data_IF_208282158816
#
_entry.id   IF_208282158816
#
_cell.length_a   1.000
_cell.length_b   1.000
_cell.length_c   1.000
_cell.angle_alpha   90.00
_cell.angle_beta   90.00
_cell.angle_gamma   90.00
#
_symmetry.space_group_name_H-M   'P 1'
#
loop_
_entity.id
_entity.type
_entity.pdbx_description
1 polymer ?
#
# COMPACT_ATOMS: atom_id res chain seq x y z
N UNK A 1 -11.49 -16.06 -7.32
CA UNK A 1 -11.30 -15.59 -8.52
C UNK A 1 -10.86 -14.34 -8.56
N UNK A 2 -10.97 -13.26 -8.00
CA UNK A 2 -10.47 -12.31 -7.64
C UNK A 2 -8.99 -12.03 -7.06
N UNK A 3 -9.13 -12.63 -5.86
CA UNK A 3 -8.17 -13.14 -5.05
C UNK A 3 -6.70 -13.47 -5.89
N UNK A 4 -6.79 -14.71 -7.05
CA UNK A 4 -6.43 -15.31 -7.85
C UNK A 4 -5.69 -14.72 -9.07
N UNK A 5 -6.41 -13.42 -9.52
CA UNK A 5 -5.92 -11.74 -10.39
C UNK A 5 -5.09 -11.33 -9.63
N UNK A 6 -5.85 -10.57 -8.36
CA UNK A 6 -4.75 -10.10 -7.68
C UNK A 6 -3.61 -10.81 -6.69
N UNK A 7 -3.40 -11.81 -6.33
CA UNK A 7 -2.03 -12.68 -6.19
C UNK A 7 -1.10 -12.68 -7.66
N UNK A 8 -1.69 -12.97 -8.73
CA UNK A 8 -0.78 -13.01 -10.41
C UNK A 8 -0.49 -11.61 -10.60
N UNK A 9 -1.23 -11.06 -10.41
CA UNK A 9 -0.48 -9.42 -10.68
C UNK A 9 0.19 -8.79 -10.24
N UNK A 10 -0.02 -9.04 -8.42
CA UNK A 10 1.23 -8.80 -7.78
C UNK A 10 2.45 -9.49 -7.26
N UNK A 11 2.72 -10.54 -8.38
CA UNK A 11 3.95 -11.44 -8.08
C UNK A 11 4.24 -11.48 -9.85
N UNK A 12 3.53 -10.47 -10.81
CA UNK A 12 4.54 -10.35 -12.31
C UNK A 12 4.74 -8.64 -11.74
N UNK A 13 4.23 -7.87 -10.96
CA UNK A 13 4.69 -6.85 -10.59
C UNK A 13 6.24 -7.04 -9.89
N UNK A 14 6.35 -7.31 -8.97
CA UNK A 14 7.82 -7.67 -8.04
C UNK A 14 8.78 -8.80 -8.25
N UNK A 15 8.05 -9.39 -9.52
CA UNK A 15 9.14 -11.08 -9.89
C UNK A 15 10.28 -10.41 -10.26
N UNK A 16 10.61 -9.08 -10.94
CA UNK A 16 11.64 -9.08 -11.72
C UNK A 16 12.97 -8.62 -10.76
N UNK A 17 12.73 -8.31 -9.67
CA UNK A 17 13.00 -7.62 -8.85
C UNK A 17 15.11 -8.17 -8.27
N UNK A 18 14.63 -9.43 -8.11
CA UNK A 18 16.09 -9.87 -7.70
C UNK A 18 16.93 -10.38 -8.95
N UNK A 19 16.62 -10.25 -9.88
CA UNK A 19 17.18 -9.90 -11.27
C UNK A 19 17.50 -9.13 -12.28
N UNK A 20 16.39 -7.93 -12.57
CA UNK A 20 16.29 -6.99 -13.65
C UNK A 20 17.39 -5.96 -13.40
N UNK A 21 18.05 -5.34 -11.87
CA UNK A 21 18.73 -4.75 -12.63
C UNK A 21 20.51 -5.21 -12.51
N UNK A 22 20.37 -6.72 -12.35
CA UNK A 22 21.96 -7.47 -12.65
C UNK A 22 22.11 -7.20 -14.42
N UNK A 23 20.41 -7.73 -15.05
CA UNK A 23 20.40 -7.74 -16.60
C UNK A 23 20.40 -6.48 -17.37
N UNK A 24 19.92 -5.54 -16.63
CA UNK A 24 19.72 -4.34 -16.94
C UNK A 24 21.16 -3.48 -17.27
N UNK A 25 21.95 -3.60 -16.13
CA UNK A 25 23.49 -3.30 -15.89
C UNK A 25 24.38 -4.43 -16.80
N UNK A 26 24.10 -5.29 -17.31
CA UNK A 26 25.06 -6.14 -18.11
C UNK A 26 24.44 -5.55 -19.84
N UNK A 27 23.67 -5.20 -19.94
CA UNK A 27 22.84 -4.03 -21.16
C UNK A 27 23.75 -2.61 -21.06
N UNK A 28 24.69 -1.96 -20.05
CA UNK A 28 24.68 -1.04 -20.25
C UNK A 28 23.93 -0.03 -19.22
N UNK A 29 22.29 -0.24 -18.79
CA UNK A 29 21.69 0.93 -18.18
C UNK A 29 22.24 0.70 -16.80
N UNK A 30 21.74 1.88 -16.26
CA UNK A 30 22.09 2.69 -14.99
C UNK A 30 20.93 2.43 -13.85
N UNK A 31 21.57 2.47 -12.93
CA UNK A 31 20.66 2.10 -11.73
C UNK A 31 19.41 3.10 -11.54
N UNK A 32 19.55 4.13 -12.05
CA UNK A 32 18.30 5.06 -12.30
C UNK A 32 17.74 4.77 -13.26
N UNK A 33 18.39 4.40 -14.64
CA UNK A 33 17.20 3.86 -15.50
C UNK A 33 16.40 2.80 -15.23
N UNK A 34 16.82 1.85 -14.30
CA UNK A 34 15.93 0.37 -13.30
C UNK A 34 14.63 0.86 -12.94
N UNK A 35 15.26 2.38 -11.96
CA UNK A 35 14.64 2.30 -11.15
C UNK A 35 13.59 3.03 -11.83
N UNK A 36 13.59 4.48 -12.67
CA UNK A 36 12.50 4.54 -13.80
C UNK A 36 11.77 3.53 -14.43
N UNK A 37 12.23 2.40 -14.73
CA UNK A 37 11.39 1.26 -15.16
C UNK A 37 10.07 0.51 -14.13
N UNK A 38 10.81 0.66 -13.24
CA UNK A 38 9.96 -0.32 -11.98
C UNK A 38 9.10 1.46 -11.54
N UNK A 39 9.10 2.48 -11.42
CA UNK A 39 8.71 3.24 -10.77
C UNK A 39 7.37 3.80 -12.12
N UNK A 40 8.05 3.45 -13.36
CA UNK A 40 6.84 3.82 -14.48
C UNK A 40 5.62 3.06 -14.32
N UNK A 41 5.63 1.80 -14.13
CA UNK A 41 4.44 0.95 -14.02
C UNK A 41 3.78 1.52 -12.69
N UNK A 42 3.99 1.75 -11.66
CA UNK A 42 3.21 2.57 -10.92
C UNK A 42 2.62 3.83 -11.28
N UNK A 43 2.97 4.77 -12.26
CA UNK A 43 3.09 6.22 -12.38
C UNK A 43 1.81 5.81 -13.40
N UNK A 44 2.07 4.71 -14.54
CA UNK A 44 0.66 4.63 -15.66
C UNK A 44 -0.39 4.01 -14.91
N UNK A 45 -0.22 2.82 -13.72
CA UNK A 45 -1.57 2.70 -13.25
C UNK A 45 -1.69 3.63 -12.55
N UNK A 46 -1.48 4.71 -11.48
CA UNK A 46 -2.45 5.58 -11.06
C UNK A 46 -2.90 6.94 -11.95
N UNK A 47 -2.27 7.03 -13.21
CA UNK A 47 -2.75 8.16 -14.10
C UNK A 47 -3.88 7.47 -14.80
N UNK A 48 -4.01 6.48 -15.23
CA UNK A 48 -5.07 5.67 -15.99
C UNK A 48 -5.94 5.06 -15.14
N UNK A 49 -5.84 4.71 -13.81
CA UNK A 49 -6.85 4.42 -12.78
C UNK A 49 -8.41 5.25 -12.84
N UNK A 50 -8.53 6.56 -13.50
CA UNK A 50 -9.29 7.77 -13.33
C UNK A 50 -9.77 7.38 -14.36
N UNK A 51 -8.98 7.20 -15.59
CA UNK A 51 -9.73 6.68 -16.75
C UNK A 51 -10.47 5.78 -16.80
N UNK A 52 -9.94 4.52 -16.57
CA UNK A 52 -10.45 3.23 -16.48
C UNK A 52 -11.82 3.78 -15.84
N UNK A 53 -11.80 3.74 -14.55
CA UNK A 53 -13.52 4.53 -13.88
C UNK A 53 -14.12 5.18 -14.82
N UNK A 54 -13.84 6.25 -15.53
CA UNK A 54 -15.00 7.00 -16.42
C UNK A 54 -15.35 6.06 -17.59
N UNK A 55 -14.60 4.85 -18.34
CA UNK A 55 -14.76 4.25 -19.59
C UNK A 55 -15.61 2.83 -19.28
N UNK A 56 -15.17 2.78 -17.88
CA UNK A 56 -16.07 1.23 -17.32
C UNK A 56 -17.30 1.09 -17.47
N UNK A 57 -18.09 2.08 -17.60
CA UNK A 57 -19.93 2.25 -17.49
C UNK A 57 -19.86 1.78 -18.59
N UNK A 58 -18.96 2.61 -19.53
CA UNK A 58 -19.40 2.05 -21.26
C UNK A 58 -19.62 1.28 -21.56
N UNK A 59 -18.18 0.58 -21.12
CA UNK A 59 -17.34 -0.84 -22.12
C UNK A 59 -18.07 -2.23 -21.08
N UNK A 60 -17.91 -2.24 -20.22
CA UNK A 60 -18.44 -2.97 -19.07
C UNK A 60 -17.68 -3.76 -17.78
N UNK A 61 -18.06 -3.39 -17.12
CA UNK A 61 -16.62 -3.88 -15.82
C UNK A 61 -16.03 -5.45 -15.91
N UNK A 62 -17.25 -6.55 -16.49
CA UNK A 62 -16.84 -7.90 -16.71
C UNK A 62 -15.60 -7.78 -17.87
N UNK A 63 -16.06 -7.30 -18.74
CA UNK A 63 -15.46 -7.33 -20.10
C UNK A 63 -13.64 -6.46 -19.87
N UNK A 64 -13.97 -5.10 -18.80
CA UNK A 64 -12.72 -4.71 -18.90
C UNK A 64 -11.85 -5.39 -17.83
N UNK A 65 -12.25 -6.37 -16.96
CA UNK A 65 -11.52 -6.65 -15.93
C UNK A 65 -11.04 -8.22 -16.79
N UNK A 66 -11.75 -9.12 -17.58
CA UNK A 66 -11.12 -9.68 -18.72
C UNK A 66 -9.85 -9.43 -19.44
N UNK A 67 -10.34 -8.46 -20.47
CA UNK A 67 -9.45 -7.95 -20.89
C UNK A 67 -7.99 -7.19 -20.89
N UNK A 68 -8.50 -6.46 -19.57
CA UNK A 68 -7.14 -6.22 -18.82
C UNK A 68 -6.18 -7.15 -18.09
N UNK A 69 -6.84 -8.05 -17.39
CA UNK A 69 -6.39 -9.50 -17.29
C UNK A 69 -5.21 -10.19 -18.23
N UNK A 70 -5.72 -10.26 -19.42
CA UNK A 70 -5.41 -10.91 -20.64
C UNK A 70 -4.42 -10.06 -21.32
N UNK A 71 -4.73 -9.18 -21.19
CA UNK A 71 -3.79 -7.99 -21.87
C UNK A 71 -2.71 -7.69 -21.09
N UNK A 72 -2.22 -7.67 -19.69
CA UNK A 72 -1.17 -7.87 -18.65
C UNK A 72 -0.54 -9.01 -19.02
N UNK A 73 -1.22 -10.36 -18.43
CA UNK A 73 -0.15 -11.44 -19.02
C UNK A 73 0.56 -11.46 -20.48
N UNK A 74 -0.24 -11.02 -21.43
CA UNK A 74 0.59 -10.72 -22.75
C UNK A 74 1.63 -10.26 -22.42
N UNK A 75 1.70 -8.98 -21.97
CA UNK A 75 2.51 -7.98 -21.80
C UNK A 75 4.05 -8.81 -21.10
N UNK A 76 3.54 -9.22 -19.76
CA UNK A 76 4.41 -10.09 -18.87
C UNK A 76 5.00 -11.16 -19.64
N UNK A 77 4.53 -12.05 -20.82
CA UNK A 77 5.19 -12.59 -21.74
C UNK A 77 6.33 -11.86 -22.89
N UNK A 78 5.60 -11.23 -23.50
CA UNK A 78 6.67 -10.00 -24.02
C UNK A 78 7.76 -9.39 -23.27
N UNK A 79 7.62 -9.05 -21.91
CA UNK A 79 8.69 -8.73 -21.23
C UNK A 79 9.92 -9.67 -21.33
N UNK A 80 9.51 -10.63 -21.45
CA UNK A 80 10.54 -12.40 -20.91
C UNK A 80 11.30 -12.45 -22.41
N UNK A 81 10.42 -11.65 -23.70
CA UNK A 81 11.24 -11.78 -24.94
C UNK A 81 12.46 -10.57 -24.87
N UNK A 82 12.17 -9.61 -24.12
CA UNK A 82 13.76 -8.56 -24.05
C UNK A 82 14.90 -9.01 -23.87
N UNK A 83 15.27 -10.26 -23.38
CA UNK A 83 16.57 -11.23 -23.27
C UNK A 83 17.06 -11.62 -24.32
N UNK A 84 16.61 -11.15 -25.98
CA UNK A 84 17.16 -11.39 -27.15
C UNK A 84 17.88 -9.94 -27.80
N UNK A 85 17.48 -9.00 -27.15
CA UNK A 85 17.71 -7.91 -27.67
C UNK A 85 19.26 -7.31 -27.10
N UNK A 86 19.96 -6.95 -27.13
CA UNK A 86 21.26 -6.60 -26.83
C UNK A 86 21.68 -5.20 -26.16
N UNK A 87 20.97 -4.28 -27.80
CA UNK A 87 21.08 -3.17 -27.92
C UNK A 87 20.53 -2.18 -26.70
N UNK A 88 21.18 -1.27 -26.01
CA UNK A 88 21.11 -0.89 -25.06
C UNK A 88 19.59 0.02 -25.09
N UNK A 89 19.67 0.50 -26.06
CA UNK A 89 18.61 2.08 -26.41
C UNK A 89 17.27 1.38 -26.63
N UNK A 90 17.12 -0.02 -27.30
CA UNK A 90 16.17 -0.82 -28.11
C UNK A 90 15.80 -1.70 -26.54
N UNK A 91 17.00 -1.84 -26.12
CA UNK A 91 16.35 -3.06 -24.55
C UNK A 91 15.29 -2.00 -23.60
N UNK A 92 16.00 -0.37 -23.23
CA UNK A 92 15.34 0.52 -22.57
C UNK A 92 14.38 0.63 -22.96
N UNK A 93 14.03 1.04 -23.90
CA UNK A 93 12.67 1.82 -25.13
C UNK A 93 11.30 0.51 -24.63
N UNK A 94 12.27 -1.02 -24.98
CA UNK A 94 10.94 -1.64 -25.12
C UNK A 94 10.57 -1.89 -23.41
N UNK A 95 11.25 -2.15 -22.73
CA UNK A 95 11.18 -1.95 -21.12
C UNK A 95 9.94 -1.00 -20.90
N UNK A 96 10.56 0.09 -21.24
CA UNK A 96 9.26 1.17 -20.24
C UNK A 96 8.13 0.68 -21.65
N UNK A 97 7.96 0.49 -22.84
CA UNK A 97 6.59 0.60 -23.43
C UNK A 97 5.99 -0.66 -22.70
N UNK A 98 6.75 -1.89 -23.37
CA UNK A 98 5.87 -3.52 -22.38
C UNK A 98 5.39 -2.68 -20.58
N UNK A 99 6.17 -2.67 -20.07
CA UNK A 99 5.66 -2.44 -18.69
C UNK A 99 5.05 -1.13 -18.24
N UNK A 100 4.58 -0.29 -19.37
CA UNK A 100 3.39 0.87 -19.86
C UNK A 100 2.54 -0.10 -20.52
N UNK A 101 1.92 -0.97 -21.11
CA UNK A 101 1.08 -1.39 -21.44
C UNK A 101 0.48 -2.36 -20.33
N UNK A 102 1.50 -2.95 -19.77
CA UNK A 102 1.42 -3.73 -18.86
C UNK A 102 0.61 -3.09 -17.56
N UNK A 103 1.14 -2.08 -17.51
CA UNK A 103 0.57 -1.14 -15.94
C UNK A 103 -0.82 -0.90 -16.91
N UNK A 104 -1.03 -0.55 -18.06
CA UNK A 104 -2.77 0.13 -18.41
C UNK A 104 -3.90 -1.70 -18.06
N UNK A 105 -3.10 -2.56 -18.56
CA UNK A 105 -4.19 -4.08 -18.37
C UNK A 105 -3.99 -3.71 -16.95
N UNK A 106 -3.20 -4.01 -16.06
CA UNK A 106 -3.65 -4.14 -14.32
C UNK A 106 -4.36 -2.59 -14.40
N UNK A 107 -4.15 -1.59 -14.43
CA UNK A 107 -4.91 -0.28 -14.16
C UNK A 107 -6.37 -1.01 -14.61
N UNK A 108 -6.64 -1.72 -15.37
CA UNK A 108 -8.29 -1.61 -15.65
C UNK A 108 -8.52 -3.20 -15.26
N UNK A 109 -8.00 -4.01 -15.04
CA UNK A 109 -8.79 -5.31 -14.12
C UNK A 109 -8.74 -4.81 -12.22
N UNK A 110 -7.98 -4.22 -11.79
CA UNK A 110 -7.61 -3.60 -10.67
C UNK A 110 -8.76 -2.56 -10.30
N UNK A 111 -8.81 -1.74 -11.17
CA UNK A 111 -10.50 -0.74 -10.80
C UNK A 111 -11.60 -1.94 -11.24
N UNK A 112 -12.12 -2.54 -12.52
CA UNK A 112 -12.99 -3.46 -12.65
C UNK A 112 -13.27 -4.44 -11.26
N UNK A 113 -11.88 -4.74 -10.43
CA UNK A 113 -11.91 -5.43 -9.49
C UNK A 113 -12.65 -4.94 -8.02
N UNK A 114 -12.46 -3.93 -7.94
CA UNK A 114 -12.99 -2.80 -7.09
C UNK A 114 -14.89 -2.40 -7.02
N UNK A 115 -15.06 -2.88 -8.73
CA UNK A 115 -16.52 -2.35 -8.77
C UNK A 115 -17.15 -3.68 -8.75
N UNK A 116 -16.47 -4.70 -9.32
CA UNK A 116 -17.23 -6.38 -9.16
C UNK A 116 -17.36 -5.97 -7.19
N UNK A 117 -16.37 -6.28 -6.53
CA UNK A 117 -16.24 -6.30 -5.41
C UNK A 117 -17.60 -5.26 -4.50
N UNK A 118 -18.08 -4.42 -4.75
CA UNK A 118 -18.75 -3.13 -3.98
C UNK A 118 -20.65 -3.65 -5.15
N UNK A 119 -20.15 -4.26 -6.02
CA UNK A 119 -21.48 -4.66 -6.74
C UNK A 119 -22.14 -6.02 -5.84
N UNK A 120 -21.14 -7.09 -5.61
CA UNK A 120 -21.72 -8.31 -5.24
C UNK A 120 -21.69 -8.34 -3.74
N UNK A 121 -20.95 -7.58 -3.31
CA UNK A 121 -20.60 -7.55 -1.09
C UNK A 121 -20.79 -5.84 -1.04
N UNK A 122 -22.32 -5.17 -1.05
CA UNK A 122 -22.63 -3.77 -0.92
C UNK A 122 -22.05 -3.92 0.45
N UNK A 123 -22.82 -5.07 1.55
CA UNK A 123 -22.67 -4.88 2.56
C UNK A 123 -21.30 -5.28 3.36
N UNK A 124 -20.25 -6.04 2.53
CA UNK A 124 -19.48 -6.59 2.90
C UNK A 124 -18.31 -5.77 2.05
N UNK A 125 -18.38 -5.12 1.35
CA UNK A 125 -17.09 -4.41 0.44
C UNK A 125 -15.85 -4.72 1.25
N UNK A 126 -15.67 -3.48 2.24
CA UNK A 126 -14.76 -3.34 2.82
C UNK A 126 -13.85 -4.32 3.30
N UNK A 127 -14.82 -5.74 4.02
CA UNK A 127 -14.05 -6.92 4.83
C UNK A 127 -13.88 -8.02 3.18
N UNK A 128 -14.72 -8.08 2.55
CA UNK A 128 -13.87 -8.92 1.24
C UNK A 128 -12.84 -7.78 0.51
N UNK A 129 -12.54 -6.80 0.68
CA UNK A 129 -11.35 -6.20 0.31
C UNK A 129 -10.09 -6.35 1.04
N UNK A 130 -10.36 -6.33 2.37
CA UNK A 130 -9.06 -6.39 2.93
C UNK A 130 -8.41 -7.95 2.95
N UNK A 131 -9.84 -9.23 2.65
CA UNK A 131 -9.00 -10.31 2.52
C UNK A 131 -7.97 -10.30 0.73
N UNK A 132 -9.12 -9.39 -0.06
CA UNK A 132 -8.04 -9.79 -1.44
C UNK A 132 -6.49 -8.48 -1.22
N UNK A 133 -6.72 -7.80 0.15
CA UNK A 133 -5.24 -7.12 0.19
C UNK A 133 -4.54 -8.41 0.78
N UNK A 134 -4.75 -9.29 1.80
CA UNK A 134 -3.89 -10.03 2.08
C UNK A 134 -2.91 -11.34 0.63
N UNK A 135 -3.97 -11.40 -0.68
CA UNK A 135 -3.34 -11.82 -1.69
C UNK A 135 -2.51 -10.92 -2.41
N UNK A 136 -2.55 -9.57 -2.52
CA UNK A 136 -1.74 -8.68 -3.08
C UNK A 136 -0.44 -9.13 -2.37
N UNK A 137 -0.24 -8.70 -0.60
CA UNK A 137 0.82 -9.06 0.08
C UNK A 137 1.14 -10.24 0.06
N UNK A 138 0.85 -11.74 -0.64
CA UNK A 138 1.28 -12.89 -0.70
C UNK A 138 2.04 -12.54 -2.19
N UNK A 139 1.23 -12.16 -3.01
CA UNK A 139 2.06 -12.01 -4.64
C UNK A 139 3.12 -11.06 -4.30
N UNK A 140 2.92 -10.48 -3.79
CA UNK A 140 4.36 -9.20 -3.90
C UNK A 140 5.28 -9.99 -3.16
N UNK A 141 5.16 -10.94 -2.12
CA UNK A 141 5.92 -11.50 -1.25
C UNK A 141 6.39 -12.98 -2.50
N UNK A 142 5.76 -13.22 -2.59
CA UNK A 142 6.26 -14.91 -3.44
C UNK A 142 7.03 -14.40 -4.93
N UNK A 143 6.35 -13.18 -5.39
CA UNK A 143 6.87 -12.66 -6.81
C UNK A 143 8.54 -12.90 -6.68
N UNK A 144 9.31 -12.30 -6.01
CA UNK A 144 10.85 -11.94 -6.16
C UNK A 144 11.55 -13.60 -5.97
N UNK A 145 10.81 -14.74 -4.68
CA UNK A 145 11.08 -15.50 -4.73
C UNK A 145 10.91 -16.73 -5.64
N UNK A 146 9.64 -16.36 -6.51
CA UNK A 146 9.57 -17.50 -7.51
C UNK A 146 10.33 -16.73 -8.89
N UNK A 147 10.22 -15.47 -8.66
CA UNK A 147 10.96 -14.96 -10.44
C UNK A 147 12.73 -15.55 -9.68
N UNK A 148 13.06 -15.23 -9.08
CA UNK A 148 14.83 -15.48 -8.56
C UNK A 148 14.90 -17.28 -8.94
N UNK A 149 13.84 -17.46 -8.33
CA UNK A 149 14.29 -19.46 -8.57
C UNK A 149 14.07 -19.71 -10.10
N UNK A 150 13.01 -19.36 -10.75
CA UNK A 150 12.61 -19.18 -11.76
C UNK A 150 14.21 -18.75 -13.14
N UNK A 151 14.41 -17.58 -12.67
CA UNK A 151 15.82 -17.50 -13.22
C UNK A 151 16.92 -17.82 -13.48
N UNK A 152 17.08 -18.83 -11.93
CA UNK A 152 18.13 -19.52 -11.76
C UNK A 152 17.92 -20.73 -12.75
N UNK A 153 16.75 -21.28 -12.68
CA UNK A 153 16.48 -22.42 -13.79
C UNK A 153 16.61 -22.13 -15.16
N UNK A 154 16.07 -21.19 -15.42
CA UNK A 154 15.69 -21.07 -17.16
C UNK A 154 16.41 -19.34 -17.50
N UNK A 155 16.52 -18.35 -16.77
CA UNK A 155 17.43 -17.32 -16.99
C UNK A 155 16.18 -16.22 -17.44
N UNK A 156 16.27 -15.30 -18.10
CA UNK A 156 15.93 -14.06 -17.73
C UNK A 156 13.85 -14.12 -18.37
N UNK A 157 13.91 -15.13 -19.33
CA UNK A 157 12.56 -15.29 -19.70
C UNK A 157 11.52 -16.01 -18.75
N UNK A 158 12.10 -16.43 -18.56
CA UNK A 158 11.53 -17.96 -17.64
C UNK A 158 10.56 -17.68 -16.87
N UNK A 159 10.52 -16.49 -15.78
CA UNK A 159 9.98 -16.17 -14.72
C UNK A 159 8.62 -15.25 -15.55
N UNK A 160 8.85 -14.63 -16.35
CA UNK A 160 7.52 -13.50 -17.34
C UNK A 160 7.05 -14.82 -18.01
N UNK A 161 7.47 -16.30 -18.81
CA UNK A 161 7.04 -16.59 -19.17
C UNK A 161 5.73 -17.51 -18.29
N UNK A 162 6.30 -17.99 -17.17
CA UNK A 162 5.84 -19.02 -16.38
C UNK A 162 4.05 -17.96 -16.11
N UNK A 163 4.32 -17.10 -15.24
CA UNK A 163 3.86 -15.51 -14.59
C UNK A 163 2.47 -15.35 -15.70
N UNK A 164 3.11 -15.16 -16.91
CA UNK A 164 2.01 -14.10 -17.97
C UNK A 164 1.02 -15.44 -18.56
N UNK A 165 1.91 -16.68 -18.36
CA UNK A 165 0.82 -17.83 -19.20
C UNK A 165 0.16 -18.08 -18.25
N UNK A 166 0.02 -17.90 -16.91
CA UNK A 166 -1.23 -18.47 -15.92
C UNK A 166 -1.73 -17.48 -16.28
N UNK A 167 -1.51 -16.25 -16.19
CA UNK A 167 -2.23 -15.07 -16.49
C UNK A 167 -3.14 -15.05 -17.34
N UNK A 168 -2.74 -15.28 -18.93
CA UNK A 168 -3.41 -15.71 -19.56
C UNK A 168 -4.72 -16.82 -19.59
N UNK A 169 -4.15 -17.50 -18.84
CA UNK A 169 -5.02 -18.95 -18.71
C UNK A 169 -6.32 -18.70 -17.81
N UNK A 170 -5.84 -17.93 -16.65
CA UNK A 170 -6.82 -17.15 -15.99
C UNK A 170 -7.76 -15.97 -16.13
N UNK A 171 -7.62 -15.50 -17.06
CA UNK A 171 -8.23 -14.72 -17.88
C UNK A 171 -9.38 -14.97 -18.05
N UNK A 172 -9.70 -16.03 -19.66
CA UNK A 172 -10.91 -16.52 -19.76
C UNK A 172 -12.18 -17.40 -18.93
N UNK A 173 -11.29 -17.92 -18.02
CA UNK A 173 -11.94 -18.18 -16.83
C UNK A 173 -12.79 -17.76 -16.49
N UNK A 174 -12.36 -16.31 -15.94
CA UNK A 174 -13.22 -14.97 -15.33
C UNK A 174 -14.48 -14.83 -16.19
N UNK A 175 -14.72 -15.52 -17.33
CA UNK A 175 -15.85 -15.36 -18.27
C UNK A 175 -16.88 -16.26 -17.43
N UNK A 176 -16.58 -16.97 -17.04
CA UNK A 176 -17.77 -18.06 -16.51
C UNK A 176 -17.75 -18.11 -15.10
N UNK A 177 -17.04 -17.17 -14.37
CA UNK A 177 -16.85 -17.53 -12.83
C UNK A 177 -17.19 -16.21 -12.08
N UNK A 178 -17.28 -15.40 -12.89
CA UNK A 178 -18.06 -13.78 -12.76
C UNK A 178 -19.34 -13.41 -13.28
N UNK A 179 -20.36 -13.36 -12.09
CA UNK A 179 -21.89 -13.32 -12.52
C UNK A 179 -22.03 -12.07 -13.51
N UNK A 180 -22.85 -12.37 -13.76
CA UNK A 180 -23.51 -11.02 -15.18
C UNK A 180 -23.70 -9.94 -13.70
N UNK A 181 -23.14 -8.82 -13.86
CA UNK A 181 -22.84 -7.37 -13.50
C UNK A 181 -24.57 -6.60 -13.97
N UNK A 182 -25.23 -6.21 -13.17
CA UNK A 182 -25.98 -5.21 -13.31
C UNK A 182 -25.57 -3.82 -14.05
N UNK A 183 -26.20 -3.48 -14.60
CA UNK A 183 -25.97 -1.94 -14.98
C UNK A 183 -25.72 -1.02 -13.83
N UNK A 184 -24.13 -0.70 -13.45
CA UNK A 184 -24.47 0.32 -12.51
C UNK A 184 -24.26 1.89 -12.29
N UNK A 185 -25.38 2.23 -11.85
CA UNK A 185 -25.64 3.64 -11.68
C UNK A 185 -25.03 4.08 -10.78
N UNK A 186 -24.28 4.49 -10.80
CA UNK A 186 -23.09 5.31 -9.39
C UNK A 186 -23.89 6.46 -9.19
N UNK A 187 -25.09 6.17 -8.11
CA UNK A 187 -25.94 7.40 -7.68
C UNK A 187 -25.33 7.54 -6.09
N UNK A 188 -24.23 6.92 -5.78
CA UNK A 188 -23.92 7.51 -4.08
C UNK A 188 -23.00 8.79 -4.57
N UNK A 189 -23.57 9.92 -3.86
CA UNK A 189 -23.00 11.21 -3.60
C UNK A 189 -21.61 10.31 -3.27
N UNK A 190 -20.56 10.08 -3.59
CA UNK A 190 -19.09 10.51 -3.00
C UNK A 190 -19.20 11.66 -2.52
N UNK A 191 -18.40 11.95 -1.14
CA UNK A 191 -18.03 12.91 -0.73
C UNK A 191 -16.70 13.68 -1.61
N UNK A 192 -16.74 15.26 -1.22
CA UNK A 192 -15.67 15.46 -2.63
C UNK A 192 -14.35 15.43 -1.67
N UNK A 193 -13.33 14.60 -2.95
CA UNK A 193 -12.22 14.79 -2.56
C UNK A 193 -11.09 15.81 -2.29
N UNK A 194 -11.44 16.57 -3.04
CA UNK A 194 -10.87 18.09 -2.42
C UNK A 194 -11.09 18.44 -1.00
N UNK A 195 -12.21 18.19 0.00
CA UNK A 195 -12.44 18.64 1.26
C UNK A 195 -11.94 17.17 2.02
N UNK A 196 -11.61 16.43 1.79
CA UNK A 196 -10.84 15.38 2.80
C UNK A 196 -9.36 15.60 2.36
N UNK A 197 -9.18 15.96 1.51
CA UNK A 197 -7.56 16.92 1.50
C UNK A 197 -7.43 17.75 1.72
N UNK A 198 -7.87 18.35 2.60
CA UNK A 198 -7.94 19.60 3.06
C UNK A 198 -7.67 19.49 4.95
N UNK A 199 -8.06 18.49 5.10
CA UNK A 199 -7.93 18.06 6.64
C UNK A 199 -6.01 17.82 7.15
N UNK A 200 -5.72 18.78 8.31
CA UNK A 200 -4.61 18.38 8.56
C UNK A 200 -3.94 16.79 8.51
N UNK A 201 -4.99 16.20 9.24
CA UNK A 201 -5.07 14.83 9.78
C UNK A 201 -4.64 13.87 8.89
N UNK A 202 -5.48 14.16 7.54
CA UNK A 202 -5.17 13.33 6.16
C UNK A 202 -4.16 13.54 5.93
N UNK A 203 -3.37 15.18 5.64
CA UNK A 203 -2.57 14.96 5.00
C UNK A 203 -1.08 14.50 6.24
N UNK A 204 -0.97 14.54 7.00
CA UNK A 204 0.16 13.36 7.78
C UNK A 204 -0.24 12.38 7.26
N UNK A 205 -1.09 12.02 7.69
CA UNK A 205 -1.16 10.25 7.10
C UNK A 205 -0.90 9.86 5.80
N UNK A 206 -1.30 10.68 4.93
CA UNK A 206 -1.02 10.69 3.47
C UNK A 206 0.61 10.51 3.69
N UNK A 207 1.18 11.53 4.36
CA UNK A 207 2.65 11.81 4.39
C UNK A 207 3.49 10.39 4.82
N UNK A 208 3.28 9.63 5.74
CA UNK A 208 3.30 8.67 6.17
C UNK A 208 3.12 7.45 5.63
N UNK A 209 2.08 7.50 4.43
CA UNK A 209 1.82 6.58 3.41
C UNK A 209 2.90 6.18 2.50
N UNK A 210 3.11 7.80 1.77
CA UNK A 210 3.87 8.12 0.81
C UNK A 210 5.43 7.49 1.54
N UNK A 211 5.82 7.68 2.59
CA UNK A 211 7.36 7.72 2.77
C UNK A 211 7.59 6.13 3.18
N UNK A 212 5.98 5.46 3.47
CA UNK A 212 6.36 3.87 3.61
C UNK A 212 6.59 3.17 3.03
N UNK A 213 5.61 3.68 1.77
CA UNK A 213 6.01 3.08 0.01
C UNK A 213 6.66 3.18 -0.51
N UNK A 214 7.49 4.35 -0.61
CA UNK A 214 8.58 4.73 -0.73
C UNK A 214 9.43 4.33 -0.54
N UNK A 215 9.76 3.68 1.03
CA UNK A 215 11.06 2.88 2.06
C UNK A 215 10.76 1.54 1.27
N UNK A 216 9.38 0.89 0.62
CA UNK A 216 9.47 -0.57 0.16
C UNK A 216 9.77 -0.15 -1.01
N UNK A 217 9.40 0.26 -2.22
CA UNK A 217 9.99 0.66 -3.67
C UNK A 217 11.38 0.77 -3.84
N UNK A 218 12.09 1.77 -3.00
CA UNK A 218 13.97 2.02 -3.16
C UNK A 218 14.34 0.32 -3.31
N UNK A 219 13.89 -0.33 -2.30
CA UNK A 219 14.37 -1.88 -2.31
C UNK A 219 14.67 -2.36 -3.96
N UNK A 220 13.47 -2.31 -4.86
CA UNK A 220 13.02 -3.04 -5.73
C UNK A 220 14.55 -2.62 -6.36
N UNK A 221 15.02 -1.77 -6.56
CA UNK A 221 16.22 -1.57 -7.91
C UNK A 221 17.29 -1.08 -7.37
N UNK A 222 17.37 -1.43 -5.80
CA UNK A 222 18.69 -0.86 -5.49
C UNK A 222 19.03 -2.20 -4.48
N UNK A 223 18.55 -3.24 -4.03
CA UNK A 223 18.81 -4.76 -2.98
C UNK A 223 19.81 -5.19 -3.58
N UNK A 224 19.10 -5.85 -5.12
CA UNK A 224 20.02 -6.78 -5.71
C UNK A 224 21.56 -6.20 -5.89
N UNK A 225 21.67 -4.73 -6.46
CA UNK A 225 22.91 -4.47 -6.53
C UNK A 225 23.81 -4.15 -5.34
N UNK A 226 23.33 -3.68 -4.48
CA UNK A 226 23.64 -3.71 -2.73
C UNK A 226 24.48 -5.44 -2.65
N UNK A 227 23.55 -6.74 -2.74
CA UNK A 227 24.09 -7.62 -2.58
C UNK A 227 25.09 -8.67 -3.13
N UNK A 228 25.22 -7.82 -4.64
CA UNK A 228 26.23 -8.18 -5.61
C UNK A 228 27.75 -8.63 -4.81
N UNK A 229 28.69 -7.81 -3.77
CA UNK A 229 29.19 -8.36 -3.13
C UNK A 229 29.51 -9.87 -2.28
N UNK A 230 28.14 -10.10 -2.51
CA UNK A 230 28.55 -11.37 -1.36
C UNK A 230 28.18 -12.50 -2.46
N UNK A 231 28.30 -12.87 -3.67
CA UNK A 231 27.87 -13.57 -5.09
C UNK A 231 27.22 -14.38 -4.40
N UNK A 232 26.24 -14.14 -4.08
CA UNK A 232 24.50 -14.66 -4.35
C UNK A 232 23.57 -14.76 -5.38
N UNK A 233 23.64 -16.06 -5.71
CA UNK A 233 22.57 -15.92 -6.91
C UNK A 233 20.92 -15.27 -7.23
N UNK A 234 20.55 -15.21 -8.16
CA UNK A 234 19.12 -14.61 -7.69
C UNK A 234 18.28 -15.06 -7.13
N UNK A 235 18.17 -16.76 -6.96
CA UNK A 235 17.25 -17.98 -6.15
C UNK A 235 17.46 -17.53 -4.68
N UNK A 236 18.80 -16.99 -4.24
CA UNK A 236 18.98 -16.42 -2.73
C UNK A 236 18.74 -14.95 -2.17
N UNK A 237 18.68 -14.30 -3.64
CA UNK A 237 18.02 -12.84 -3.59
C UNK A 237 17.06 -13.02 -3.37
N UNK A 238 16.12 -13.55 -4.37
CA UNK A 238 14.72 -14.28 -4.40
C UNK A 238 14.24 -14.28 -2.89
N UNK A 239 14.78 -15.47 -1.85
CA UNK A 239 14.13 -15.29 -0.55
C UNK A 239 14.52 -14.36 0.25
N UNK A 240 15.74 -13.41 -0.09
CA UNK A 240 15.74 -12.19 0.76
C UNK A 240 14.57 -11.45 0.91
N UNK A 241 13.81 -11.33 -0.39
CA UNK A 241 12.77 -10.58 -0.48
C UNK A 241 11.60 -11.18 -0.05
N UNK A 242 11.88 -12.58 -0.06
CA UNK A 242 10.51 -13.26 0.36
C UNK A 242 10.72 -13.10 2.32
N UNK A 243 12.08 -13.20 2.81
CA UNK A 243 12.18 -13.21 4.01
C UNK A 243 11.45 -11.71 4.77
N UNK A 244 11.80 -9.98 3.96
CA UNK A 244 11.26 -8.94 4.16
C UNK A 244 9.89 -9.47 3.99
N UNK A 245 9.19 -9.67 2.95
CA UNK A 245 7.37 -9.33 2.73
C UNK A 245 6.87 -10.47 3.80
N UNK A 246 7.91 -11.94 3.82
CA UNK A 246 7.10 -12.53 4.80
C UNK A 246 6.89 -11.64 5.70
N UNK A 247 8.10 -11.36 6.57
CA UNK A 247 7.93 -10.87 8.12
C UNK A 247 7.14 -9.47 8.06
N UNK A 248 6.89 -8.93 6.89
CA UNK A 248 5.71 -7.63 6.83
C UNK A 248 4.27 -8.72 6.88
N UNK A 249 3.94 -9.73 6.17
CA UNK A 249 3.01 -10.10 6.19
C UNK A 249 2.31 -10.81 7.62
N UNK A 250 2.91 -11.55 8.41
CA UNK A 250 2.87 -12.40 9.50
C UNK A 250 2.89 -11.05 10.49
N UNK A 251 3.37 -10.25 10.64
CA UNK A 251 3.14 -9.16 11.69
C UNK A 251 1.85 -7.89 11.31
N UNK A 252 1.36 -7.81 10.10
CA UNK A 252 0.44 -7.33 9.48
C UNK A 252 -0.92 -8.11 10.96
N UNK A 253 -1.64 -8.45 10.49
CA UNK A 253 -2.50 -8.71 11.47
C UNK A 253 -2.41 -8.28 12.76
N UNK A 254 -1.48 -8.64 13.36
CA UNK A 254 -1.02 -8.08 14.75
C UNK A 254 -0.75 -6.56 14.72
N UNK A 255 -0.49 -5.81 14.15
CA UNK A 255 -0.36 -4.37 14.11
C UNK A 255 -1.94 -3.78 13.59
N UNK A 256 -2.43 -4.35 12.79
CA UNK A 256 -3.68 -4.43 12.50
C UNK A 256 -5.02 -4.02 13.92
N UNK A 257 -5.04 -5.61 14.40
CA UNK A 257 -5.54 -5.41 15.62
C UNK A 257 -4.77 -4.79 16.68
N UNK A 258 -4.00 -4.16 17.08
CA UNK A 258 -3.17 -3.56 18.30
C UNK A 258 -3.81 -2.16 17.77
N UNK A 259 -4.02 -1.31 16.48
CA UNK A 259 -4.45 -0.59 16.35
C UNK A 259 -5.75 -0.46 16.20
N UNK A 260 -6.54 -1.28 15.76
CA UNK A 260 -8.13 -1.10 16.69
C UNK A 260 -8.45 -1.54 18.17
N UNK A 261 -7.68 -1.77 18.87
CA UNK A 261 -7.61 -2.04 20.75
C UNK A 261 -7.35 -0.61 20.59
N UNK A 262 -6.13 0.21 20.64
CA UNK A 262 -5.64 1.15 20.98
C UNK A 262 -6.37 2.40 20.27
N UNK A 263 -7.17 3.53 21.03
CA UNK A 263 -7.15 4.44 20.97
C UNK A 263 -6.58 5.74 20.24
N UNK A 264 -5.37 5.25 20.30
CA UNK A 264 -3.81 6.24 19.94
C UNK A 264 -2.94 6.01 19.07
N UNK A 265 -3.35 5.28 18.17
CA UNK A 265 -3.08 4.67 17.02
C UNK A 265 -1.59 5.12 16.32
N UNK A 266 -1.64 6.20 16.63
CA UNK A 266 -0.46 7.24 15.98
C UNK A 266 0.62 6.78 16.37
N UNK A 267 0.61 7.03 17.82
CA UNK A 267 2.16 5.95 18.61
C UNK A 267 2.81 4.74 17.19
N UNK A 268 1.74 4.24 17.14
CA UNK A 268 2.29 2.75 16.37
C UNK A 268 2.91 2.90 15.10
N UNK A 269 2.16 4.39 14.44
CA UNK A 269 2.55 4.37 13.47
C UNK A 269 4.39 5.53 13.28
N UNK A 270 4.22 6.45 14.62
CA UNK A 270 5.36 7.05 14.77
C UNK A 270 6.81 6.16 14.86
N UNK A 271 6.28 4.91 16.26
CA UNK A 271 7.19 4.16 16.60
C UNK A 271 7.69 3.29 15.37
N UNK A 272 6.78 2.82 14.59
CA UNK A 272 6.94 2.08 13.40
C UNK A 272 8.23 3.05 12.19
N UNK A 273 7.79 4.25 12.23
CA UNK A 273 8.81 5.04 11.46
C UNK A 273 9.95 5.10 11.76
N UNK A 274 10.12 5.08 13.41
CA UNK A 274 11.19 5.37 14.13
C UNK A 274 12.14 3.90 14.06
N UNK A 275 11.71 2.53 13.97
CA UNK A 275 12.08 1.87 13.73
C UNK A 275 12.54 1.38 12.48
N UNK A 276 11.74 2.06 11.41
CA UNK A 276 12.44 2.22 10.07
C UNK A 276 13.27 2.92 10.43
N UNK A 277 14.04 3.81 10.46
CA UNK A 277 14.98 4.31 10.42
C UNK A 277 15.90 3.87 11.10
N UNK A 278 16.03 3.14 12.18
CA UNK A 278 16.98 2.36 12.79
C UNK A 278 17.87 0.90 11.75
N UNK A 279 16.58 0.17 10.85
CA UNK A 279 16.92 -0.57 10.29
C UNK A 279 17.79 -0.25 9.20
N UNK A 280 17.03 0.96 8.67
CA UNK A 280 17.55 1.32 7.19
C UNK A 280 19.19 1.83 7.39
N UNK A 281 19.45 2.39 8.69
CA UNK A 281 20.61 2.83 9.06
C UNK A 281 21.92 1.74 9.00
N UNK A 282 21.16 0.55 9.72
CA UNK A 282 22.29 -1.07 9.68
C UNK A 282 22.04 -1.82 8.18
N UNK A 283 20.92 -1.28 7.49
CA UNK A 283 20.70 -2.27 6.14
C UNK A 283 22.31 -2.03 5.34
N UNK A 284 22.47 -0.83 4.82
CA UNK A 284 23.70 -0.13 3.92
C UNK A 284 24.38 0.70 5.28
N UNK A 285 24.97 -0.16 5.91
CA UNK A 285 25.85 0.44 7.03
C UNK A 285 26.20 1.77 7.00
N UNK A 286 25.58 2.73 7.66
CA UNK A 286 25.68 4.01 7.09
C UNK A 286 26.92 4.80 7.13
N UNK A 287 27.40 5.52 6.17
CA UNK A 287 28.98 6.32 6.60
C UNK A 287 28.92 6.91 7.85
N UNK A 288 28.02 7.34 8.70
CA UNK A 288 28.08 8.19 9.68
C UNK A 288 28.46 6.92 10.89
N UNK A 289 27.84 6.06 10.40
CA UNK A 289 28.83 4.44 11.68
C UNK A 289 29.87 4.12 10.92
N UNK A 290 30.90 4.42 11.31
CA UNK A 290 32.12 4.12 10.90
C UNK A 290 32.97 2.74 11.09
N UNK A 291 32.30 2.08 12.37
CA UNK A 291 32.10 0.65 12.91
C UNK A 291 31.30 -0.49 12.46
N UNK A 292 30.38 -0.22 11.84
CA UNK A 292 29.64 -1.14 11.37
C UNK A 292 30.63 -1.60 9.75
N UNK A 293 30.62 -2.82 9.45
CA UNK A 293 31.02 -3.76 8.25
C UNK A 293 29.85 -4.42 7.69
N UNK A 294 29.51 -4.15 5.97
CA UNK A 294 28.61 -4.70 5.68
C UNK A 294 28.48 -6.53 5.56
N UNK A 295 27.63 -6.79 6.38
CA UNK A 295 28.01 -8.00 6.43
C UNK A 295 26.39 -9.04 5.85
N UNK A 296 26.19 -10.01 5.57
CA UNK A 296 25.60 -10.51 4.92
C UNK A 296 24.35 -11.08 5.97
N UNK A 297 24.62 -11.28 7.35
CA UNK A 297 23.73 -11.69 8.35
C UNK A 297 23.07 -10.16 8.77
N UNK A 298 23.77 -8.92 8.97
CA UNK A 298 23.30 -8.06 8.72
C UNK A 298 22.15 -7.72 7.90
N UNK A 299 22.30 -7.30 6.88
CA UNK A 299 21.33 -7.42 6.26
C UNK A 299 19.93 -8.24 6.36
N UNK A 300 20.14 -9.43 6.60
CA UNK A 300 18.98 -10.11 6.79
C UNK A 300 18.53 -9.82 7.95
N UNK A 301 19.29 -9.62 9.03
CA UNK A 301 18.21 -9.01 10.30
C UNK A 301 17.45 -7.52 10.30
N UNK A 302 18.26 -7.04 9.13
CA UNK A 302 17.56 -5.39 9.33
C UNK A 302 16.53 -5.40 8.10
N UNK A 303 16.62 -6.49 7.10
CA UNK A 303 15.28 -6.58 6.60
C UNK A 303 14.22 -6.95 6.96
N UNK A 304 14.54 -8.41 8.16
CA UNK A 304 13.71 -8.88 8.76
C UNK A 304 12.61 -8.47 9.59
N UNK A 305 13.38 -7.16 10.21
CA UNK A 305 13.07 -6.10 11.40
C UNK A 305 12.45 -5.10 10.23
N UNK A 306 12.72 -4.62 9.36
CA UNK A 306 12.40 -4.30 8.46
C UNK A 306 10.89 -3.91 8.38
N UNK A 307 11.10 -5.26 7.65
CA UNK A 307 9.26 -5.43 7.30
C UNK A 307 8.28 -5.68 8.90
N UNK A 308 8.63 -6.21 9.39
CA UNK A 308 7.78 -5.77 10.65
C UNK A 308 7.46 -4.31 11.14
N UNK A 309 8.73 -3.11 10.87
CA UNK A 309 8.24 -1.85 11.01
C UNK A 309 7.68 -1.13 10.10
N UNK A 310 7.69 -1.79 8.91
CA UNK A 310 7.24 -1.23 7.48
C UNK A 310 5.41 -1.40 7.95
N UNK A 311 4.72 -2.65 8.27
CA UNK A 311 4.00 -3.14 9.05
C UNK A 311 3.17 -2.73 9.75
N UNK A 312 4.05 -2.02 10.99
CA UNK A 312 3.76 -1.13 12.10
C UNK A 312 3.53 0.05 11.48
N UNK A 313 4.02 0.54 10.85
CA UNK A 313 3.71 1.84 10.23
C UNK A 313 2.57 2.17 9.60
N UNK A 314 2.66 1.05 8.53
CA UNK A 314 1.24 1.40 7.28
C UNK A 314 0.06 0.76 7.77
N UNK A 315 -0.44 -0.19 8.57
CA UNK A 315 -1.69 -0.70 9.36
C UNK A 315 -2.31 -0.10 10.18
N UNK A 316 -2.35 0.86 11.00
CA UNK A 316 -2.91 1.86 11.29
C UNK A 316 -3.46 3.22 10.40
N UNK A 317 -2.89 3.09 9.29
CA UNK A 317 -2.93 4.41 8.21
C UNK A 317 -4.46 4.32 7.84
N UNK A 318 -5.05 3.37 7.46
CA UNK A 318 -6.67 3.28 6.78
C UNK A 318 -6.98 3.92 7.87
N UNK A 319 -7.04 3.45 8.98
CA UNK A 319 -7.81 3.76 10.05
C UNK A 319 -7.71 5.28 10.61
N UNK A 320 -6.58 5.79 10.19
CA UNK A 320 -6.78 7.25 10.69
C UNK A 320 -6.60 7.97 9.53
N UNK A 321 -6.83 7.42 8.64
CA UNK A 321 -7.54 8.02 7.43
C UNK A 321 -8.81 8.45 7.55
N UNK A 322 -9.88 6.88 7.87
CA UNK A 322 -11.13 6.98 8.32
C UNK A 322 -11.43 8.01 9.53
N UNK A 323 -11.17 7.76 10.57
CA UNK A 323 -11.23 8.76 12.16
C UNK A 323 -11.20 10.05 11.77
N UNK A 324 -10.22 10.37 10.43
CA UNK A 324 -9.97 12.06 10.15
C UNK A 324 -11.16 12.14 9.15
N UNK A 325 -11.52 11.67 8.38
CA UNK A 325 -12.72 12.04 8.00
C UNK A 325 -14.04 11.82 8.33
N UNK A 326 -14.27 11.33 9.54
CA UNK A 326 -15.34 11.64 10.12
C UNK A 326 -15.61 12.16 11.44
N UNK A 327 -13.90 13.00 11.81
CA UNK A 327 -13.91 14.11 12.55
C UNK A 327 -13.92 15.81 11.57
N UNK A 328 -13.93 15.02 10.24
CA UNK A 328 -13.84 16.15 9.29
C UNK A 328 -15.55 16.16 8.92
N UNK A 329 -16.35 15.82 9.37
CA UNK A 329 -17.79 15.90 8.77
C UNK A 329 -17.85 14.99 7.81
N UNK A 330 -17.44 13.56 7.62
CA UNK A 330 -17.86 12.84 6.65
C UNK A 330 -19.06 11.79 7.54
N UNK A 331 -19.67 11.55 6.75
CA UNK A 331 -20.72 10.57 7.64
C UNK A 331 -20.12 9.18 6.65
N UNK A 332 -20.06 8.33 7.86
CA UNK A 332 -19.72 6.96 7.49
C UNK A 332 -20.80 6.23 6.74
N UNK A 333 -20.50 6.39 5.28
CA UNK A 333 -21.14 5.72 4.38
C UNK A 333 -20.56 4.23 3.85
N UNK A 334 -20.57 3.60 2.88
CA UNK A 334 -19.67 2.52 1.67
C UNK A 334 -19.01 3.77 0.69
N UNK A 335 -19.77 5.27 0.23
CA UNK A 335 -19.51 6.11 -0.58
C UNK A 335 -17.91 6.32 0.01
N UNK A 336 -18.50 6.76 1.39
CA UNK A 336 -17.01 7.29 2.54
C UNK A 336 -15.80 6.42 2.70
N UNK A 337 -16.05 5.31 2.41
CA UNK A 337 -15.12 4.10 2.60
C UNK A 337 -14.46 3.56 1.39
N UNK A 338 -14.90 4.36 -0.20
CA UNK A 338 -14.38 3.50 -1.03
C UNK A 338 -13.97 4.92 -1.71
N UNK A 339 -13.84 6.47 -0.89
CA UNK A 339 -13.29 7.55 -1.14
C UNK A 339 -11.88 7.35 -0.52
N UNK A 340 -12.24 7.00 0.38
CA UNK A 340 -10.66 6.81 1.95
C UNK A 340 -9.86 5.44 0.74
N UNK A 341 -10.44 4.74 0.54
CA UNK A 341 -9.69 3.39 -0.42
C UNK A 341 -9.26 3.75 -1.49
N UNK A 342 -10.26 4.84 -1.96
CA UNK A 342 -9.59 5.18 -3.48
C UNK A 342 -8.43 6.17 -2.96
N UNK A 343 -7.92 7.18 -2.01
CA UNK A 343 -7.43 7.98 -1.33
C UNK A 343 -5.49 7.32 -0.98
N UNK A 344 -6.27 6.32 -0.41
CA UNK A 344 -5.10 5.20 0.32
C UNK A 344 -4.06 4.64 -0.82
N UNK A 345 -5.00 3.98 -1.94
CA UNK A 345 -4.70 3.49 -3.17
C UNK A 345 -3.91 4.33 -3.76
N UNK A 346 -4.26 5.58 -4.48
CA UNK A 346 -3.44 6.63 -4.62
C UNK A 346 -2.09 7.26 -4.30
N UNK A 347 -2.49 7.02 -2.89
CA UNK A 347 -1.11 8.07 -2.09
C UNK A 347 -0.06 6.79 -2.22
N UNK A 348 -0.35 5.58 -1.96
CA UNK A 348 0.98 4.40 -1.65
C UNK A 348 1.10 4.21 -3.36
N UNK A 349 0.62 4.21 -4.16
CA UNK A 349 1.11 4.41 -5.71
C UNK A 349 2.00 5.35 -6.06
N UNK A 350 2.07 6.96 -5.20
CA UNK A 350 2.55 7.89 -5.60
C UNK A 350 4.15 7.56 -4.57
N UNK A 351 4.35 6.80 -3.81
CA UNK A 351 5.36 6.33 -2.75
C UNK A 351 6.01 5.52 -3.68
N UNK A 352 5.36 4.57 -4.47
CA UNK A 352 5.93 3.62 -5.50
C UNK A 352 6.91 4.02 -6.75
N UNK A 353 6.29 5.20 -6.97
CA UNK A 353 6.38 6.60 -8.17
C UNK A 353 8.01 6.45 -7.68
N UNK A 354 8.12 7.51 -6.45
CA UNK A 354 9.07 7.79 -6.03
C UNK A 354 10.27 7.21 -5.64
N UNK A 355 9.74 5.81 -4.70
CA UNK A 355 10.81 4.95 -4.08
C UNK A 355 12.15 4.71 -5.19
N UNK A 356 11.11 4.26 -6.42
CA UNK A 356 12.32 3.38 -7.13
C UNK A 356 13.40 4.14 -7.94
N UNK A 357 12.68 5.52 -8.18
CA UNK A 357 13.10 6.20 -8.79
C UNK A 357 14.41 7.12 -8.05
N UNK A 358 13.89 7.52 -7.02
CA UNK A 358 14.84 8.71 -5.80
C UNK A 358 15.78 7.30 -5.37
N UNK A 359 15.87 6.03 -5.10
CA UNK A 359 16.45 5.10 -4.83
C UNK A 359 17.20 4.75 -5.98
N UNK A 360 17.21 4.64 -7.00
CA UNK A 360 18.12 4.43 -8.26
C UNK A 360 18.78 5.38 -8.63
N UNK A 361 18.28 6.65 -8.70
CA UNK A 361 18.95 8.00 -9.09
C UNK A 361 20.38 8.05 -7.66
N UNK A 362 19.83 8.15 -6.35
CA UNK A 362 20.76 8.09 -5.21
C UNK A 362 21.72 6.95 -5.26
N UNK A 363 21.45 5.67 -5.89
CA UNK A 363 22.41 4.68 -5.88
C UNK A 363 23.17 4.83 -6.69
N UNK A 364 22.90 5.12 -8.10
CA UNK A 364 23.93 5.75 -9.28
C UNK A 364 25.06 6.44 -8.80
N UNK A 365 24.36 7.78 -7.55
CA UNK A 365 25.36 8.96 -7.74
C UNK A 365 26.38 8.87 -6.51
N UNK A 366 25.74 7.93 -5.87
CA UNK A 366 26.27 8.05 -4.38
C UNK A 366 26.19 6.52 -3.63
N UNK A 367 25.90 5.41 -4.45
CA UNK A 367 25.69 4.32 -3.52
C UNK A 367 24.46 4.08 -2.92
N UNK A 368 24.94 2.50 -2.17
CA UNK A 368 23.68 1.84 -1.21
C UNK A 368 23.79 2.74 -0.12
N UNK A 369 24.82 2.86 0.55
CA UNK A 369 24.83 3.04 1.99
C UNK A 369 24.24 4.55 2.07
N UNK A 370 24.58 5.50 1.49
CA UNK A 370 24.19 6.87 1.39
C UNK A 370 22.06 7.16 0.97
N UNK A 371 22.26 6.08 0.09
CA UNK A 371 20.68 5.82 -0.38
C UNK A 371 19.93 5.66 1.09
N UNK A 372 20.39 4.45 1.67
CA UNK A 372 19.87 3.75 2.66
C UNK A 372 19.74 4.77 4.00
N UNK A 373 20.33 5.76 4.09
CA UNK A 373 20.87 6.93 5.03
C UNK A 373 19.65 7.99 4.84
N UNK A 374 19.62 8.18 3.44
CA UNK A 374 18.75 9.18 3.01
C UNK A 374 17.68 8.60 3.45
N UNK A 375 16.76 7.96 2.79
CA UNK A 375 15.50 7.23 3.41
C UNK A 375 15.35 6.96 4.62
N UNK A 376 16.09 6.48 5.23
CA UNK A 376 16.47 6.46 6.66
C UNK A 376 15.98 7.88 7.65
N UNK A 377 16.94 8.93 6.97
CA UNK A 377 16.45 10.61 7.85
C UNK A 377 14.97 10.70 7.09
N UNK A 378 14.42 10.33 5.77
CA UNK A 378 13.37 10.75 5.67
C UNK A 378 12.38 10.32 6.84
N UNK A 379 12.18 8.77 7.43
CA UNK A 379 12.09 8.36 7.94
C UNK A 379 11.79 8.85 9.16
N UNK A 380 12.77 9.17 9.96
CA UNK A 380 13.41 10.01 11.10
C UNK A 380 12.04 11.31 11.05
N UNK A 381 12.38 11.90 10.01
CA UNK A 381 11.69 13.23 10.00
C UNK A 381 10.54 13.39 10.06
N UNK A 382 9.76 12.20 9.48
CA UNK A 382 8.71 11.91 9.13
C UNK A 382 7.89 11.49 10.68
N UNK A 383 8.55 10.49 11.35
CA UNK A 383 8.08 10.41 12.88
C UNK A 383 8.14 11.69 13.58
N UNK A 384 9.31 12.06 13.28
CA UNK A 384 8.98 13.53 14.41
C UNK A 384 7.91 14.48 14.31
N UNK A 385 7.71 14.46 12.63
CA UNK A 385 6.59 15.86 12.44
C UNK A 385 4.95 15.04 13.12
N UNK A 386 4.99 13.47 12.67
CA UNK A 386 3.72 13.28 12.93
C UNK A 386 3.87 12.97 14.74
N UNK A 387 4.80 12.56 14.98
CA UNK A 387 4.56 13.06 16.96
C UNK A 387 4.40 13.80 17.28
N UNK A 388 5.09 15.62 17.22
CA UNK A 388 4.73 16.82 17.07
C UNK A 388 3.20 17.22 16.84
N UNK A 389 2.79 16.73 15.61
CA UNK A 389 1.65 16.79 15.21
C UNK A 389 0.34 16.61 16.13
N UNK A 390 0.40 14.89 16.43
CA UNK A 390 -0.36 14.21 17.33
C UNK A 390 -0.14 15.05 19.31
N UNK A 391 1.06 15.51 19.36
CA UNK A 391 1.27 16.05 20.57
C UNK A 391 0.64 17.32 20.68
N UNK A 392 0.71 17.95 19.21
CA UNK A 392 0.01 19.56 19.54
C UNK A 392 -1.32 19.26 19.93
N UNK A 393 -1.90 18.24 18.81
CA UNK A 393 -3.76 17.90 19.01
C UNK A 393 -4.35 17.50 20.19
N UNK A 394 -3.71 16.52 21.03
CA UNK A 394 -3.81 15.82 22.50
C UNK A 394 -3.60 16.80 23.26
N UNK A 395 -2.90 18.40 23.35
CA UNK A 395 -2.78 19.05 24.12
C UNK A 395 -4.01 20.00 24.12
N UNK A 396 -4.35 20.37 22.65
CA UNK A 396 -6.01 21.71 22.68
C UNK A 396 -7.05 20.64 23.04
N UNK A 397 -6.72 19.50 23.24
CA UNK A 397 -8.26 18.50 23.80
C UNK A 397 -8.48 18.86 24.94
N UNK A 398 -7.24 19.17 25.23
CA UNK A 398 -7.11 18.73 27.46
C UNK A 398 -7.82 20.30 27.68
N UNK A 399 -7.10 21.63 27.11
CA UNK A 399 -7.51 22.69 27.37
C UNK A 399 -8.74 22.64 27.13
N UNK A 400 -9.52 22.43 26.11
CA UNK A 400 -10.84 22.83 25.97
C UNK A 400 -11.89 22.25 26.83
N UNK A 401 -11.18 21.28 27.82
CA UNK A 401 -12.40 20.65 28.90
C UNK A 401 -12.49 22.03 29.81
N UNK A 402 -13.44 22.50 29.93
CA UNK A 402 -14.03 23.43 31.21
C UNK A 402 -14.16 23.28 32.50
N UNK A 403 -12.93 23.24 33.28
CA UNK A 403 -13.03 23.10 34.42
C UNK A 403 -15.15 23.39 35.45
N UNK A 404 -15.47 22.88 35.00
CA UNK A 404 -16.96 22.51 35.66
C UNK A 404 -17.34 20.88 35.87
N UNK A 405 -17.48 20.86 37.14
CA UNK A 405 -17.73 19.32 37.44
C UNK A 405 -19.46 18.56 37.07
N UNK A 406 -20.03 19.10 35.92
CA UNK A 406 -21.19 18.58 35.46
C UNK A 406 -20.50 17.67 33.77
N UNK A 407 -21.18 16.11 34.02
CA UNK A 407 -20.50 15.41 32.62
C UNK A 407 -21.83 15.84 31.52
N UNK A 408 -20.98 16.20 30.47
CA UNK A 408 -21.53 16.98 29.22
C UNK A 408 -22.01 15.61 28.57
N UNK A 409 -23.07 15.50 28.62
CA UNK A 409 -23.69 14.43 27.57
C UNK A 409 -23.94 15.12 26.03
N UNK A 410 -23.02 14.88 24.95
CA UNK A 410 -22.97 15.07 23.62
C UNK A 410 -23.69 14.18 23.42
N UNK A 411 -25.06 13.99 22.70
CA UNK A 411 -25.74 13.72 21.88
C UNK A 411 -25.71 14.02 20.42
N UNK A 412 -25.54 12.78 19.37
CA UNK A 412 -25.47 13.20 17.74
C UNK A 412 -25.93 13.96 17.20
N UNK A 413 -27.35 14.98 17.68
CA UNK A 413 -28.12 15.20 17.29
C UNK A 413 -27.93 16.66 16.86
N UNK A 414 -26.64 17.15 16.82
CA UNK A 414 -26.02 18.89 17.52
C UNK A 414 -25.03 19.29 16.02
N UNK A 415 -24.88 18.66 15.22
CA UNK A 415 -24.07 18.79 13.95
C UNK A 415 -24.60 18.95 12.72
N UNK A 416 -25.92 19.60 12.77
CA UNK A 416 -26.38 19.59 11.46
C UNK A 416 -26.77 21.59 11.03
N UNK A 417 -26.12 22.44 12.29
CA UNK A 417 -25.78 23.49 11.66
C UNK A 417 -24.84 24.28 12.31
N UNK A 418 -23.39 24.74 11.60
CA UNK A 418 -22.28 25.29 11.87
C UNK A 418 -21.81 25.80 12.67
N UNK A 419 -22.73 25.35 14.11
CA UNK A 419 -22.41 26.13 15.41
C UNK A 419 -22.39 25.58 16.71
N UNK A 420 -21.89 25.10 17.64
CA UNK A 420 -22.25 24.48 18.79
C UNK A 420 -22.97 25.51 19.78
N UNK A 421 -24.20 24.79 19.78
CA UNK A 421 -25.07 25.57 20.95
C UNK A 421 -24.82 24.30 21.98
N UNK A 422 -24.39 25.06 23.10
CA UNK A 422 -24.67 24.53 24.02
C UNK A 422 -26.08 24.57 25.01
N UNK A 423 -26.93 23.58 24.95
CA UNK A 423 -27.99 23.86 26.00
C UNK A 423 -28.21 23.27 27.02
N UNK A 424 -27.87 23.95 28.08
CA UNK A 424 -27.81 23.74 29.62
C UNK A 424 -29.49 23.08 30.03
N UNK A 425 -29.45 22.00 30.36
CA UNK A 425 -30.66 21.17 30.92
C UNK A 425 -30.72 21.46 32.30
N UNK A 426 -32.00 22.12 33.57
CA UNK A 426 -31.96 21.91 34.67
C UNK A 426 -31.86 20.69 35.57
N UNK A 427 -31.35 20.55 36.56
CA UNK A 427 -31.42 19.41 37.35
C UNK A 427 -32.36 18.67 38.37
N UNK A 428 -33.65 18.90 37.41
CA UNK A 428 -34.39 18.08 38.52
C UNK A 428 -35.24 17.16 37.98
N UNK A 429 -34.56 15.99 37.56
CA UNK A 429 -34.95 14.71 37.04
C UNK A 429 -34.26 13.46 37.70
N UNK A 430 -33.87 13.61 38.66
CA UNK A 430 -33.12 12.47 39.37
C UNK A 430 -33.46 12.39 40.68
N UNK A 431 -34.65 12.70 41.10
CA UNK A 431 -35.44 12.01 42.25
C UNK A 431 -36.76 11.38 42.12
N UNK A 432 -36.95 10.71 41.55
CA UNK A 432 -37.70 9.65 41.45
C UNK A 432 -38.23 8.50 40.69
N UNK A 433 -37.15 7.58 41.56
CA UNK A 433 -36.68 5.89 41.12
C UNK A 433 -36.24 5.64 41.99
N UNK A 434 -37.24 6.04 43.61
CA UNK A 434 -36.75 4.94 44.70
C UNK A 434 -38.10 3.81 44.90
N UNK A 435 -37.63 2.90 44.90
CA UNK A 435 -37.86 1.23 45.73
C UNK A 435 -39.57 1.52 45.86
N UNK A 436 -40.94 0.68 44.80
CA UNK A 436 -41.39 -0.04 44.83
C UNK A 436 -41.04 -1.97 44.59
N UNK A 437 -40.69 -2.25 45.62
CA UNK A 437 -40.83 -3.94 45.78
C UNK A 437 -42.10 -4.66 45.99
N UNK A 438 -41.64 -6.31 44.96
CA UNK A 438 -43.21 -6.81 45.59
C UNK A 438 -44.08 -7.61 44.68
N UNK A 439 -43.97 -8.40 44.41
CA UNK A 439 -45.44 -9.25 44.29
C UNK A 439 -46.08 -9.50 43.11
N UNK A 440 -45.91 -10.43 42.17
CA UNK A 440 -47.11 -11.64 42.47
C UNK A 440 -46.58 -12.84 40.98
N UNK A 441 -46.64 -13.83 41.15
CA UNK A 441 -46.64 -14.98 40.27
C UNK A 441 -48.29 -15.45 39.46
N UNK A 442 -48.19 -16.15 38.85
CA UNK A 442 -49.13 -16.35 38.32
C UNK A 442 -50.04 -16.17 36.85
N UNK A 443 -49.78 -16.34 36.14
CA UNK A 443 -50.25 -18.03 34.90
C UNK A 443 -49.61 -17.61 33.69
#
# INVERSE_FOLDING_TARGET
>A
MLATVDFMSFCSMSIMAPFYPKEAAAKGMTELTAGFVFGFYALVVMLSSPVFGKVMPKVGVKLCFILGTLFSGVCSCAFGLLNVIDDYTTFAVLSFVIRGFEALGASAYSTAGYVIIVNIFPDHSGAVRGLLETFVGLGMSAGPAIGGLLYAVGGFGLPFYVVGFITIVIAPMNIYLLPKLEKFTMEQKAGSFTKLLRLPSVLITCLILVVVAATWGFLDPTLEPHLRPFNLDAGKIGLIFLLLSAMYGIFCPGWGWLSDKLDTYWWIMSTGLLLNFVCLMFLGPSPVIHFLTNTIWLNIVSLSTLGVSVAMAQMPTYRSLLDSAMLGGFVETIGTHSLIAGLWSSVYSMGEVIGPIAGGALMNNYGFPVTSTVFAVVNLVTAILVTLFYMSRTKKDVVEVPNNNKPIIITAENFSNGGAVVKEQPSELVNSISVTDSACCNT
#
